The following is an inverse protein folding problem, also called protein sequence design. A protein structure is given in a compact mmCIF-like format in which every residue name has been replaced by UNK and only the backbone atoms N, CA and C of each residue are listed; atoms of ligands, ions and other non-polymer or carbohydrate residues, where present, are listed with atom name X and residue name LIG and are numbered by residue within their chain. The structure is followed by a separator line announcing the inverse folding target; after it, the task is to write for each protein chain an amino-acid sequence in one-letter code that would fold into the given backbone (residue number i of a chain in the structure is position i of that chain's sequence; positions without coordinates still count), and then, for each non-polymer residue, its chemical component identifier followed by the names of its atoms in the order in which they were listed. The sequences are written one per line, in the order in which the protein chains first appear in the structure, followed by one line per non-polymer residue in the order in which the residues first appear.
data_IF_265385938909
#
_entry.id   IF_265385938909
#
_cell.length_a   1.000
_cell.length_b   1.000
_cell.length_c   1.000
_cell.angle_alpha   90.00
_cell.angle_beta   90.00
_cell.angle_gamma   90.00
#
_symmetry.space_group_name_H-M   'P 1'
#
loop_
_entity.id
_entity.type
_entity.pdbx_description
1 polymer ?
#
# COMPACT_ATOMS: atom_id res chain seq x y z
N UNK A 1 28.63 -19.46 -26.36
CA UNK A 1 27.71 -18.67 -26.20
C UNK A 1 26.69 -18.31 -27.30
N UNK A 2 25.65 -18.70 -27.22
CA UNK A 2 24.96 -18.77 -28.18
C UNK A 2 23.75 -17.33 -27.64
N UNK A 3 23.87 -16.42 -27.99
CA UNK A 3 22.95 -14.87 -28.17
C UNK A 3 21.45 -15.73 -28.30
N UNK A 4 20.41 -15.37 -27.76
CA UNK A 4 19.31 -15.77 -28.18
C UNK A 4 18.94 -14.47 -28.99
N UNK A 5 18.50 -14.74 -30.28
CA UNK A 5 18.06 -13.92 -30.67
C UNK A 5 16.06 -13.62 -30.62
N UNK A 6 16.01 -12.44 -29.97
CA UNK A 6 14.30 -12.30 -30.18
C UNK A 6 13.89 -11.85 -31.17
N UNK A 7 13.39 -12.19 -32.24
CA UNK A 7 12.87 -12.00 -33.58
C UNK A 7 11.39 -11.36 -32.83
N UNK A 8 10.95 -10.30 -32.80
CA UNK A 8 9.69 -9.36 -33.16
C UNK A 8 8.65 -10.22 -34.13
N UNK A 9 7.80 -11.60 -33.37
CA UNK A 9 6.72 -11.65 -34.21
C UNK A 9 5.69 -10.88 -34.73
N UNK A 10 5.44 -10.05 -35.73
CA UNK A 10 4.73 -9.53 -36.63
C UNK A 10 4.01 -10.41 -37.69
N UNK A 11 2.66 -11.10 -37.53
CA UNK A 11 2.36 -11.79 -38.33
C UNK A 11 1.13 -10.75 -38.50
N UNK A 12 0.69 -10.49 -40.14
CA UNK A 12 -0.61 -9.72 -40.19
C UNK A 12 -2.08 -10.73 -40.18
N UNK A 13 -2.86 -9.74 -39.09
CA UNK A 13 -3.71 -11.04 -38.83
C UNK A 13 -4.38 -11.54 -37.78
N UNK A 14 -2.88 -11.65 -36.37
CA UNK A 14 -3.33 -11.56 -35.38
C UNK A 14 -3.34 -10.61 -34.53
N UNK A 15 -5.09 -10.17 -34.67
CA UNK A 15 -5.54 -8.52 -33.54
C UNK A 15 -5.52 -10.01 -32.11
N UNK A 16 -4.84 -9.02 -30.93
CA UNK A 16 -4.65 -9.36 -29.93
C UNK A 16 -6.11 -9.02 -29.43
N UNK A 17 -7.00 -10.03 -29.07
CA UNK A 17 -8.34 -9.93 -28.52
C UNK A 17 -8.25 -9.30 -27.34
N UNK A 18 -8.74 -7.92 -27.22
CA UNK A 18 -8.41 -7.43 -25.16
C UNK A 18 -8.83 -8.61 -24.62
N UNK A 19 -8.21 -7.92 -23.12
CA UNK A 19 -8.12 -9.74 -22.64
C UNK A 19 -9.39 -9.61 -22.61
N UNK A 20 -10.65 -10.41 -21.42
CA UNK A 20 -11.78 -10.76 -21.21
C UNK A 20 -11.83 -10.45 -19.95
N UNK A 21 -13.04 -10.11 -19.29
CA UNK A 21 -12.98 -9.46 -17.76
C UNK A 21 -12.84 -10.90 -17.20
N UNK A 22 -12.57 -12.11 -17.54
CA UNK A 22 -12.31 -13.06 -16.60
C UNK A 22 -10.80 -13.43 -16.31
N UNK A 23 -10.05 -13.12 -17.84
CA UNK A 23 -8.51 -12.64 -17.91
C UNK A 23 -7.97 -11.41 -16.62
N UNK A 24 -8.54 -10.58 -16.59
CA UNK A 24 -8.73 -9.88 -15.18
C UNK A 24 -8.53 -10.39 -14.04
N UNK A 25 -9.85 -11.03 -14.22
CA UNK A 25 -10.21 -11.74 -12.54
C UNK A 25 -9.08 -12.76 -12.34
N UNK A 26 -8.65 -13.42 -13.37
CA UNK A 26 -7.65 -14.46 -12.67
C UNK A 26 -6.08 -13.69 -12.74
N UNK A 27 -5.94 -12.68 -13.18
CA UNK A 27 -4.79 -11.99 -12.84
C UNK A 27 -4.44 -11.25 -11.61
N UNK A 28 -5.83 -10.67 -11.29
CA UNK A 28 -5.78 -10.40 -9.63
C UNK A 28 -6.12 -11.76 -8.89
N UNK A 29 -6.06 -12.53 -9.08
CA UNK A 29 -5.69 -13.91 -8.47
C UNK A 29 -4.08 -14.27 -8.76
N UNK A 30 -3.81 -13.88 -9.29
CA UNK A 30 -1.86 -14.20 -9.54
C UNK A 30 -1.54 -12.91 -9.34
N UNK A 31 -1.96 -11.34 -8.92
CA UNK A 31 -1.70 -10.75 -8.21
C UNK A 31 -1.73 -10.97 -6.28
N UNK A 32 -1.47 -9.66 -5.76
CA UNK A 32 -1.86 -9.62 -4.07
C UNK A 32 -2.73 -8.65 -3.90
N UNK A 33 -3.02 -8.38 -3.37
CA UNK A 33 -3.99 -7.44 -2.26
C UNK A 33 -3.44 -6.62 -1.14
N UNK A 34 -3.57 -5.53 -1.43
CA UNK A 34 -3.05 -4.36 -0.39
C UNK A 34 -3.82 -3.32 0.22
N UNK A 35 -3.80 -3.36 1.62
CA UNK A 35 -4.25 -1.97 1.99
C UNK A 35 -3.92 -0.94 2.44
N UNK A 36 -3.80 -0.19 1.66
CA UNK A 36 -2.82 0.90 1.61
C UNK A 36 -3.30 1.99 3.41
N UNK A 37 -3.06 2.23 4.20
CA UNK A 37 -3.31 2.82 5.59
C UNK A 37 -2.55 3.96 5.47
N UNK A 38 -3.20 5.65 5.58
CA UNK A 38 -2.49 6.49 5.42
C UNK A 38 -3.00 7.29 7.12
N UNK A 39 -2.08 8.01 7.46
CA UNK A 39 -2.35 8.45 9.03
C UNK A 39 -3.28 9.98 8.80
N UNK A 40 -4.21 10.33 9.04
CA UNK A 40 -5.25 11.64 9.02
C UNK A 40 -5.18 12.06 10.67
N UNK A 41 -4.32 11.92 11.42
CA UNK A 41 -4.06 12.37 13.13
C UNK A 41 -3.67 13.45 12.59
N UNK A 42 -4.09 14.09 13.51
CA UNK A 42 -4.07 16.27 13.55
C UNK A 42 -2.92 16.65 13.30
N UNK A 43 -1.21 16.07 13.73
CA UNK A 43 -0.25 16.29 12.60
C UNK A 43 0.40 16.31 11.53
N UNK A 44 -0.88 15.51 10.88
CA UNK A 44 -0.65 15.67 9.63
C UNK A 44 -1.57 16.88 8.85
N UNK A 45 -2.36 17.49 9.29
CA UNK A 45 -3.31 18.61 8.78
C UNK A 45 -2.11 19.74 8.15
N UNK A 46 -2.90 20.28 7.15
CA UNK A 46 -2.55 20.99 6.21
C UNK A 46 -2.00 20.48 4.79
N UNK A 47 -0.53 20.68 5.24
CA UNK A 47 0.36 20.67 3.69
C UNK A 47 0.70 19.07 3.66
N UNK A 48 0.74 18.26 4.70
CA UNK A 48 1.57 17.19 5.12
C UNK A 48 -0.09 15.85 4.15
N UNK A 49 -1.29 16.05 5.00
CA UNK A 49 -2.25 15.42 4.29
C UNK A 49 -2.27 15.72 3.08
N UNK A 50 -2.36 16.92 2.14
CA UNK A 50 -2.51 17.25 1.14
C UNK A 50 -1.49 16.25 -0.33
N UNK A 51 0.11 16.46 0.88
CA UNK A 51 0.86 15.58 -0.31
C UNK A 51 0.79 14.26 -0.03
N UNK A 52 0.23 13.46 1.24
CA UNK A 52 0.13 12.29 1.20
C UNK A 52 -1.05 11.67 0.15
N UNK A 53 -2.07 12.35 0.28
CA UNK A 53 -3.26 12.12 -0.38
C UNK A 53 -2.79 12.08 -1.88
N UNK A 54 -2.17 12.86 -2.07
CA UNK A 54 -1.21 12.99 -3.93
C UNK A 54 -0.62 11.36 -4.04
N UNK A 55 0.28 11.31 -2.99
CA UNK A 55 0.94 10.08 -3.55
C UNK A 55 0.08 8.90 -3.11
N UNK A 56 -0.60 8.69 -2.62
CA UNK A 56 -2.29 7.61 -2.19
C UNK A 56 -2.37 7.44 -3.71
N UNK A 57 -2.76 8.49 -4.34
CA UNK A 57 -3.82 8.15 -5.76
C UNK A 57 -2.49 7.79 -6.54
N UNK A 58 -1.27 8.04 -7.03
CA UNK A 58 -0.17 7.69 -7.28
C UNK A 58 0.05 6.28 -7.21
N UNK A 59 0.06 5.85 -6.14
CA UNK A 59 0.25 4.62 -5.43
C UNK A 59 -0.91 3.51 -5.78
N UNK A 60 -2.05 4.02 -5.85
CA UNK A 60 -3.48 3.25 -6.30
C UNK A 60 -3.44 3.31 -7.94
N UNK A 61 -2.19 4.01 -8.72
CA UNK A 61 -2.73 3.92 -9.90
C UNK A 61 -1.51 2.28 -10.10
N UNK A 62 -0.13 2.64 -9.54
CA UNK A 62 0.99 1.67 -9.58
C UNK A 62 0.52 0.55 -9.36
N UNK A 63 -0.21 0.44 -7.88
CA UNK A 63 -0.29 -0.81 -7.51
C UNK A 63 -1.65 -1.65 -8.58
N UNK A 64 -2.83 -0.92 -9.12
CA UNK A 64 -3.39 -1.37 -9.88
C UNK A 64 -2.59 -1.96 -11.21
N UNK A 65 -2.10 -0.72 -11.85
CA UNK A 65 -0.56 -1.55 -12.56
C UNK A 65 0.09 -2.77 -12.61
N UNK A 66 0.43 -3.20 -11.53
CA UNK A 66 1.17 -4.68 -10.82
C UNK A 66 0.33 -4.93 -10.56
N UNK A 67 -1.19 -5.21 -11.36
CA UNK A 67 -2.29 -6.50 -11.07
C UNK A 67 -2.77 -6.56 -9.67
N UNK A 68 -2.43 -5.44 -8.34
CA UNK A 68 -2.84 -5.77 -7.08
C UNK A 68 -4.60 -5.19 -6.79
N UNK A 69 -5.48 -5.81 -6.17
CA UNK A 69 -5.82 -5.29 -5.50
C UNK A 69 -5.71 -4.30 -4.49
N UNK A 70 -6.60 -3.13 -4.89
CA UNK A 70 -6.18 -1.60 -3.57
C UNK A 70 -7.50 -1.50 -2.64
N UNK A 71 -7.14 -2.05 -1.41
CA UNK A 71 -8.29 -0.98 -0.42
C UNK A 71 -7.14 0.41 0.01
N UNK A 72 -7.98 1.21 0.69
CA UNK A 72 -7.35 2.35 1.28
C UNK A 72 -8.36 2.71 2.93
N UNK A 73 -7.27 2.20 3.73
CA UNK A 73 -7.81 2.77 5.34
C UNK A 73 -7.55 4.22 5.43
N UNK A 74 -8.27 5.43 6.02
CA UNK A 74 -7.74 6.75 6.28
C UNK A 74 -7.81 6.27 8.22
N UNK A 75 -6.71 6.63 8.74
CA UNK A 75 -6.80 6.14 10.65
C UNK A 75 -6.11 7.65 11.33
N UNK A 76 -6.51 7.27 11.94
CA UNK A 76 -6.19 8.24 13.74
C UNK A 76 -6.11 6.92 14.77
N UNK A 77 -7.04 7.57 15.40
CA UNK A 77 -7.21 6.55 17.03
C UNK A 77 -8.56 5.29 16.86
N UNK A 78 -8.76 5.40 15.40
CA UNK A 78 -9.55 4.41 14.53
C UNK A 78 -9.35 4.05 13.51
N UNK A 79 -9.85 3.30 12.83
CA UNK A 79 -10.44 3.62 11.20
C UNK A 79 -11.14 4.44 11.03
N UNK A 80 -11.16 5.51 10.04
CA UNK A 80 -12.02 7.15 10.25
C UNK A 80 -12.68 6.25 8.62
N UNK A 81 -12.23 6.48 7.45
CA UNK A 81 -12.87 5.55 6.67
C UNK A 81 -12.20 4.62 5.99
N UNK A 82 -12.72 3.72 5.55
CA UNK A 82 -12.66 2.54 4.48
C UNK A 82 -12.80 2.34 2.83
N UNK A 83 -12.24 1.67 2.16
CA UNK A 83 -12.76 1.14 1.00
C UNK A 83 -11.66 -0.73 1.01
N UNK A 84 -13.11 -0.95 0.82
CA UNK A 84 -12.92 -2.62 0.06
C UNK A 84 -11.30 -2.67 -0.87
N UNK A 85 -9.97 -3.74 -0.50
CA UNK A 85 -9.79 -3.88 -2.02
C UNK A 85 -10.32 -3.99 -3.37
N UNK A 86 -10.17 -3.13 -4.37
CA UNK A 86 -10.81 -3.75 -6.08
C UNK A 86 -9.59 -3.61 -6.68
N UNK A 87 -10.27 -4.27 -7.74
CA UNK A 87 -9.17 -4.24 -8.63
C UNK A 87 -8.80 -3.31 -9.68
N UNK A 88 -9.58 -2.08 -9.87
CA UNK A 88 -9.70 -1.18 -10.64
C UNK A 88 -9.25 -0.30 -9.35
N UNK A 89 -8.96 -0.24 -8.09
CA UNK A 89 -9.09 1.09 -7.93
C UNK A 89 -9.75 2.32 -7.91
N UNK A 90 -10.78 2.06 -7.91
CA UNK A 90 -11.68 3.51 -8.48
C UNK A 90 -12.70 3.77 -6.84
N UNK A 91 -12.35 2.75 -6.05
CA UNK A 91 -13.28 2.64 -4.61
C UNK A 91 -12.17 3.73 -3.67
N UNK A 92 -10.77 3.30 -3.88
CA UNK A 92 -9.85 4.16 -3.45
C UNK A 92 -9.65 5.39 -3.86
N UNK A 93 -9.89 5.42 -5.18
CA UNK A 93 -9.21 7.12 -5.54
C UNK A 93 -10.79 7.49 -5.18
N UNK A 94 -11.73 7.38 -4.83
CA UNK A 94 -13.65 8.10 -4.55
C UNK A 94 -12.86 8.69 -3.34
N UNK A 95 -12.55 7.36 -2.40
CA UNK A 95 -12.27 7.75 -0.86
C UNK A 95 -11.44 8.66 -0.96
N UNK A 96 -10.29 9.03 -1.10
CA UNK A 96 -9.13 9.81 -1.41
C UNK A 96 -9.62 11.37 -1.46
N UNK A 97 -10.45 11.61 -2.91
CA UNK A 97 -10.74 12.52 -3.21
C UNK A 97 -11.04 14.09 -2.39
N UNK A 98 -11.75 13.78 -1.28
CA UNK A 98 -12.08 14.48 -1.07
C UNK A 98 -11.53 14.82 0.57
N UNK A 99 -10.65 14.33 0.68
CA UNK A 99 -9.50 14.08 1.87
C UNK A 99 -8.60 15.61 1.83
N UNK A 100 -9.08 16.34 2.56
CA UNK A 100 -7.93 17.93 2.73
C UNK A 100 -7.80 18.40 4.10
N UNK A 101 -8.18 17.40 5.18
CA UNK A 101 -8.10 17.62 6.57
C UNK A 101 -7.64 16.50 7.25
N UNK A 102 -6.59 16.81 8.48
CA UNK A 102 -6.50 15.72 9.24
C UNK A 102 -6.54 15.82 10.86
N UNK A 103 -6.90 15.48 11.76
CA UNK A 103 -7.42 15.49 12.88
C UNK A 103 -7.53 13.81 13.90
N UNK A 104 -7.86 14.14 15.00
CA UNK A 104 -7.41 13.14 16.00
C UNK A 104 -6.19 12.94 16.60
N UNK A 105 -6.01 12.28 17.45
CA UNK A 105 -4.67 11.38 17.77
C UNK A 105 -4.41 10.33 17.53
N UNK A 106 -2.83 9.33 17.44
CA UNK A 106 -2.15 8.50 17.03
C UNK A 106 -2.64 7.36 17.37
N UNK A 107 -3.38 5.98 17.06
CA UNK A 107 -3.98 4.71 18.05
C UNK A 107 -3.89 3.62 16.64
N UNK A 108 -2.64 3.21 16.15
CA UNK A 108 -2.55 2.18 15.48
C UNK A 108 -3.27 0.33 15.74
N UNK A 109 -3.23 0.30 16.78
CA UNK A 109 -3.73 -0.94 16.90
C UNK A 109 -5.20 -1.22 16.38
N UNK A 110 -6.20 -0.27 16.53
CA UNK A 110 -7.08 -0.89 15.94
C UNK A 110 -7.61 -0.84 14.28
N UNK A 111 -6.24 0.57 13.99
CA UNK A 111 -6.38 -0.01 12.49
C UNK A 111 -5.78 -1.07 11.78
N UNK A 112 -4.67 -1.82 12.29
CA UNK A 112 -4.47 -2.87 12.45
C UNK A 112 -5.15 -4.24 12.06
N UNK A 113 -5.97 -4.30 13.21
CA UNK A 113 -7.04 -5.84 13.35
C UNK A 113 -7.77 -5.58 12.34
N UNK A 114 -8.33 -4.14 11.86
CA UNK A 114 -9.66 -3.96 10.71
C UNK A 114 -8.84 -4.18 9.57
N UNK A 115 -7.37 -3.67 9.46
CA UNK A 115 -6.87 -4.48 8.46
C UNK A 115 -6.40 -5.95 8.03
N UNK A 116 -6.47 -6.42 9.38
CA UNK A 116 -6.14 -8.08 9.26
C UNK A 116 -7.74 -8.42 8.87
N UNK A 117 -8.59 -8.25 9.69
CA UNK A 117 -9.73 -8.98 8.89
C UNK A 117 -10.12 -8.74 7.64
N UNK A 118 -9.76 -7.42 7.00
CA UNK A 118 -10.19 -7.73 5.64
C UNK A 118 -9.24 -8.44 4.54
N UNK A 119 -7.61 -8.80 5.45
CA UNK A 119 -6.91 -9.00 4.62
C UNK A 119 -6.93 -10.56 4.38
N UNK A 120 -7.57 -11.46 5.74
CA UNK A 120 -7.37 -12.81 6.09
C UNK A 120 -8.31 -12.92 4.70
N UNK A 121 -9.55 -12.38 4.29
CA UNK A 121 -10.56 -12.81 3.46
C UNK A 121 -9.59 -12.71 2.40
N UNK A 122 -8.64 -12.96 1.85
CA UNK A 122 -7.93 -12.41 0.45
C UNK A 122 -6.64 -13.47 0.82
N UNK A 123 -6.26 -14.01 -0.59
CA UNK A 123 -5.38 -15.08 -0.57
C UNK A 123 -4.09 -14.29 -1.78
N UNK A 124 -2.87 -15.30 -1.42
CA UNK A 124 -1.83 -14.62 -2.02
C UNK A 124 -1.23 -13.78 -1.54
N UNK A 125 0.05 -12.75 -2.08
CA UNK A 125 0.48 -11.98 -1.50
C UNK A 125 -0.71 -11.08 -1.10
N UNK A 126 -0.45 -10.45 0.47
CA UNK A 126 -1.49 -9.94 1.32
C UNK A 126 -0.62 -8.57 1.89
N UNK A 127 -0.65 -8.07 1.75
CA UNK A 127 0.36 -6.24 1.82
C UNK A 127 -0.73 -5.19 2.67
N UNK A 128 0.25 -4.74 3.82
CA UNK A 128 -0.40 -3.37 4.59
C UNK A 128 0.73 -2.52 4.52
N UNK A 129 0.26 -1.56 3.27
CA UNK A 129 1.07 -0.38 3.00
C UNK A 129 0.73 0.89 3.91
N UNK A 130 1.36 1.08 4.87
CA UNK A 130 1.29 1.94 6.33
C UNK A 130 2.42 3.15 5.86
N UNK A 131 1.36 4.36 6.59
CA UNK A 131 2.34 5.86 5.91
C UNK A 131 2.03 6.46 7.11
N UNK A 132 2.87 6.99 7.77
CA UNK A 132 2.29 7.83 9.11
C UNK A 132 3.50 9.11 9.68
N UNK A 133 3.04 9.65 10.72
CA UNK A 133 4.37 11.00 10.81
C UNK A 133 4.30 10.47 12.64
N UNK A 134 3.33 9.69 13.12
CA UNK A 134 3.60 9.30 14.51
C UNK A 134 4.24 7.83 14.94
N UNK A 135 4.26 7.59 16.08
CA UNK A 135 4.59 6.20 16.59
C UNK A 135 3.56 4.72 16.40
N UNK A 136 4.43 3.70 17.41
CA UNK A 136 3.10 2.66 16.87
C UNK A 136 2.34 1.92 18.40
N UNK A 137 1.92 3.64 18.77
CA UNK A 137 0.92 3.49 19.91
C UNK A 137 0.11 2.99 19.74
N UNK A 138 -0.43 1.60 20.74
CA UNK A 138 0.36 1.25 21.77
C UNK A 138 1.61 0.28 21.27
N UNK A 139 2.51 0.61 21.30
CA UNK A 139 3.65 -0.37 20.97
C UNK A 139 3.74 -1.90 20.85
N UNK A 140 3.50 -1.84 21.94
CA UNK A 140 4.11 -3.44 22.76
C UNK A 140 2.59 -4.18 22.07
N UNK A 141 1.50 -3.83 22.23
CA UNK A 141 0.21 -4.57 21.64
C UNK A 141 0.61 -4.67 19.97
N UNK A 142 1.13 -3.12 19.27
CA UNK A 142 0.91 -3.40 17.62
C UNK A 142 2.02 -4.24 17.03
N UNK A 143 3.48 -4.05 17.98
CA UNK A 143 4.18 -5.43 17.81
C UNK A 143 3.59 -6.87 17.79
N UNK A 144 2.93 -7.02 19.01
CA UNK A 144 2.41 -8.32 18.92
C UNK A 144 1.24 -8.59 17.67
N UNK A 145 0.65 -8.02 17.55
CA UNK A 145 -0.72 -7.57 16.25
C UNK A 145 0.22 -8.04 14.68
N UNK A 146 0.96 -7.21 14.55
CA UNK A 146 2.24 -7.31 13.24
C UNK A 146 3.27 -8.76 13.52
N UNK A 147 3.30 -9.11 14.31
CA UNK A 147 4.22 -10.20 14.36
C UNK A 147 2.87 -11.18 14.36
N UNK A 148 2.06 -11.40 14.71
CA UNK A 148 0.53 -12.33 14.26
C UNK A 148 0.25 -12.26 13.21
N UNK A 149 0.44 -11.10 12.64
CA UNK A 149 0.11 -10.73 11.11
C UNK A 149 1.14 -11.66 9.85
N UNK A 150 2.03 -11.15 10.46
CA UNK A 150 3.15 -11.85 9.56
C UNK A 150 3.61 -13.27 9.43
N UNK A 151 3.22 -14.11 10.37
CA UNK A 151 2.94 -15.90 11.15
C UNK A 151 2.05 -16.15 9.97
N UNK A 152 0.77 -15.34 9.63
CA UNK A 152 0.05 -15.11 8.20
C UNK A 152 0.62 -15.21 7.31
N UNK A 153 1.11 -14.44 6.88
CA UNK A 153 1.79 -14.36 5.41
C UNK A 153 1.49 -12.99 4.67
N UNK A 154 1.13 -11.74 5.61
CA UNK A 154 0.72 -10.53 5.00
C UNK A 154 2.12 -9.35 5.80
N UNK A 155 2.40 -8.92 4.69
CA UNK A 155 3.50 -8.04 4.48
C UNK A 155 3.68 -6.70 4.90
N UNK A 156 4.31 -6.66 5.57
CA UNK A 156 4.34 -4.61 6.13
C UNK A 156 5.19 -3.82 5.02
N UNK A 157 4.81 -2.55 4.40
CA UNK A 157 5.76 -1.99 3.53
C UNK A 157 5.30 -0.58 4.21
N UNK A 158 6.49 0.15 4.46
CA UNK A 158 5.97 0.95 5.93
C UNK A 158 6.61 2.55 5.07
N UNK A 159 6.29 3.70 5.51
CA UNK A 159 6.98 4.99 5.04
C UNK A 159 6.43 5.41 6.73
N UNK A 160 7.37 6.27 7.41
CA UNK A 160 7.21 7.37 8.27
C UNK A 160 7.87 8.82 8.18
N UNK A 161 6.90 10.02 7.98
CA UNK A 161 7.51 11.54 7.64
C UNK A 161 8.57 11.70 9.14
N UNK A 162 9.79 12.14 8.51
CA UNK A 162 10.49 12.17 9.68
C UNK A 162 11.26 11.20 10.47
N UNK A 163 12.80 11.53 11.46
CA UNK A 163 13.55 10.72 11.08
C UNK A 163 12.58 9.43 12.48
N UNK A 164 11.93 10.15 13.32
CA UNK A 164 11.17 9.25 14.60
C UNK A 164 10.06 8.18 13.79
N UNK A 165 9.47 9.10 13.17
CA UNK A 165 8.27 7.65 12.32
C UNK A 165 8.93 6.61 11.84
N UNK A 166 9.73 7.28 10.96
CA UNK A 166 10.83 6.38 10.07
C UNK A 166 11.13 5.55 10.87
N UNK A 167 12.05 5.39 12.26
CA UNK A 167 12.54 4.72 13.06
C UNK A 167 11.29 3.96 13.36
N UNK A 168 10.52 4.16 14.02
CA UNK A 168 9.52 3.55 14.39
C UNK A 168 8.90 2.51 13.50
N UNK A 169 8.12 2.76 12.27
CA UNK A 169 7.68 1.98 11.20
C UNK A 169 8.44 1.17 10.37
N UNK A 170 9.88 1.17 10.58
CA UNK A 170 11.10 0.95 10.26
C UNK A 170 11.06 -0.71 11.02
N UNK A 171 10.52 -0.64 12.26
CA UNK A 171 10.75 -1.88 13.33
C UNK A 171 9.73 -3.19 12.67
N UNK A 172 8.26 -2.59 11.95
CA UNK A 172 7.46 -3.22 11.73
C UNK A 172 7.36 -3.59 9.75
N UNK A 173 8.46 -3.27 9.35
CA UNK A 173 8.62 -3.15 7.57
C UNK A 173 9.05 -4.27 7.33
N UNK A 174 8.92 -4.66 6.26
CA UNK A 174 9.32 -6.20 5.02
C UNK A 174 10.65 -5.83 4.66
N UNK A 175 10.89 -3.92 4.76
CA UNK A 175 11.77 -3.28 3.58
C UNK A 175 13.14 -3.02 4.60
N UNK A 176 14.30 -2.65 3.53
CA UNK A 176 15.10 -2.47 4.37
C UNK A 176 14.98 -0.79 4.71
N UNK A 177 15.83 -0.95 6.15
CA UNK A 177 15.35 0.67 7.17
C UNK A 177 15.21 1.61 6.36
N UNK A 178 16.12 1.43 5.87
CA UNK A 178 16.90 3.03 4.76
C UNK A 178 15.67 3.08 3.59
N UNK A 179 14.57 2.58 3.44
CA UNK A 179 13.49 2.70 2.78
C UNK A 179 12.03 3.54 3.84
N UNK A 180 12.24 3.19 4.80
CA UNK A 180 11.40 3.99 5.70
C UNK A 180 10.82 5.45 5.59
N UNK A 181 12.30 5.80 5.70
CA UNK A 181 12.20 7.31 5.97
C UNK A 181 11.76 8.27 4.88
N UNK A 182 10.70 9.43 5.05
CA UNK A 182 10.58 10.70 4.50
C UNK A 182 11.12 11.95 5.16
N UNK A 183 12.14 12.58 4.43
CA UNK A 183 12.75 13.32 5.35
C UNK A 183 11.72 14.87 5.28
N UNK A 184 10.97 14.96 4.49
CA UNK A 184 10.59 16.33 4.01
C UNK A 184 9.09 16.32 3.30
N UNK A 185 7.89 17.18 3.64
CA UNK A 185 7.01 17.17 3.79
C UNK A 185 6.81 17.37 1.46
N UNK A 186 7.51 18.28 0.98
CA UNK A 186 7.77 17.88 -0.48
C UNK A 186 7.95 16.29 -0.68
N UNK A 187 8.73 15.49 -0.15
CA UNK A 187 9.27 14.28 -0.51
C UNK A 187 8.26 13.11 -0.10
N UNK A 188 6.93 13.64 0.12
CA UNK A 188 6.10 12.77 1.00
C UNK A 188 5.30 12.15 -0.44
N UNK A 189 4.55 13.01 -1.07
CA UNK A 189 3.93 11.79 -2.34
C UNK A 189 4.87 11.12 -2.90
N UNK A 190 5.98 11.12 -3.91
CA UNK A 190 6.79 10.87 -4.11
C UNK A 190 7.50 9.21 -3.20
N UNK A 191 7.76 9.43 -1.81
CA UNK A 191 7.85 8.06 -0.91
C UNK A 191 6.44 6.95 -0.47
N UNK A 192 5.45 8.15 -0.72
CA UNK A 192 4.18 6.93 -0.75
C UNK A 192 3.97 6.38 -2.08
N UNK A 193 4.25 6.87 -2.92
CA UNK A 193 3.98 6.39 -4.31
C UNK A 193 4.83 5.40 -4.69
N UNK A 194 6.25 5.87 -4.10
CA UNK A 194 7.54 4.33 -4.19
C UNK A 194 7.22 2.93 -3.40
N UNK A 195 6.18 3.22 -2.32
CA UNK A 195 5.93 2.01 -1.62
C UNK A 195 5.06 1.10 -2.64
N UNK A 196 4.81 1.04 -3.76
CA UNK A 196 3.81 0.54 -4.76
C UNK A 196 5.73 -0.42 -5.41
N UNK A 197 6.52 0.24 -5.33
CA UNK A 197 7.46 -0.74 -6.38
C UNK A 197 8.17 -1.89 -5.72
N UNK A 198 7.73 -1.62 -4.26
CA UNK A 198 7.92 -2.86 -3.37
C UNK A 198 6.88 -4.57 -4.44
N UNK A 199 5.58 -4.26 -4.30
CA UNK A 199 4.90 -4.83 -4.44
C UNK A 199 5.27 -5.29 -6.17
N UNK A 200 6.05 -4.97 -6.66
CA UNK A 200 6.43 -5.87 -8.26
C UNK A 200 7.85 -6.61 -8.14
N UNK A 201 7.89 -6.34 -6.60
CA UNK A 201 9.34 -7.62 -6.73
C UNK A 201 8.91 -9.02 -6.41
N UNK A 202 8.17 -8.99 -5.61
CA UNK A 202 7.21 -10.09 -5.14
C UNK A 202 6.75 -11.41 -6.03
N UNK A 203 6.08 -10.58 -7.44
CA UNK A 203 5.49 -11.35 -7.88
C UNK A 203 5.93 -11.78 -8.96
N UNK A 204 7.24 -12.05 -8.96
CA UNK A 204 8.60 -12.59 -10.01
C UNK A 204 9.37 -13.11 -9.67
N UNK A 205 9.22 -13.66 -8.73
CA UNK A 205 10.23 -14.78 -7.72
C UNK A 205 9.22 -16.28 -7.39
N UNK A 206 8.56 -16.40 -8.13
CA UNK A 206 7.70 -17.47 -8.07
C UNK A 206 7.28 -18.05 -9.52
#
# INVERSE_FOLDING_TARGET
MAGWIRRPFSAPGLTQIPPGPHLRAMQGRFGGTVMLCIDVSGSMDGRPILEAVRGAGQFVAEAVAAHYSVGVMLWNTRAEAVCEPTADGKAALNLLAPVNRAWGDNYLLTPLEHCHQILDRFTGDRVVALFGDGDLTPKAQVLAKVAQMKAENIRFVTRGLGSYAAHEFGEISDEEPSSAAINNVTDLADGIAGMATSLKHYGLAR
#
